data_IF_765013915567
#
_entry.id   IF_765013915567
#
_cell.length_a   1.000
_cell.length_b   1.000
_cell.length_c   1.000
_cell.angle_alpha   90.00
_cell.angle_beta   90.00
_cell.angle_gamma   90.00
#
_symmetry.space_group_name_H-M   'P 1'
#
loop_
_entity.id
_entity.type
_entity.pdbx_description
1 polymer ?
#
# COMPACT_ATOMS: atom_id res chain seq x y z
N UNK A 1 3.64 -71.06 48.78
CA UNK A 1 4.00 -70.74 47.02
C UNK A 1 3.40 -69.11 46.80
N UNK A 2 4.23 -68.82 46.14
CA UNK A 2 4.65 -69.06 44.59
C UNK A 2 4.43 -67.95 43.56
N UNK A 3 5.24 -67.02 42.99
CA UNK A 3 6.76 -67.07 43.00
C UNK A 3 6.33 -65.75 41.74
N UNK A 4 7.82 -64.85 41.58
CA UNK A 4 8.86 -64.59 42.13
C UNK A 4 9.93 -63.63 41.86
N UNK A 5 10.18 -62.05 42.45
CA UNK A 5 11.46 -62.02 42.50
C UNK A 5 12.12 -61.24 40.98
N UNK A 6 12.85 -59.82 41.03
CA UNK A 6 13.76 -59.84 41.56
C UNK A 6 13.92 -58.05 41.17
N UNK A 7 14.36 -57.89 42.92
CA UNK A 7 15.36 -56.75 43.01
C UNK A 7 16.58 -56.83 42.93
N UNK A 8 17.58 -55.95 42.50
CA UNK A 8 19.04 -55.41 42.57
C UNK A 8 19.07 -54.30 42.29
N UNK A 9 19.33 -53.21 43.48
CA UNK A 9 20.04 -52.47 44.17
C UNK A 9 21.52 -52.53 44.32
N UNK A 10 22.10 -51.71 44.06
CA UNK A 10 23.72 -51.95 44.13
C UNK A 10 24.25 -49.85 44.77
N UNK A 11 24.57 -49.53 45.31
CA UNK A 11 25.29 -48.68 45.62
C UNK A 11 26.65 -48.28 45.16
N UNK A 12 26.88 -47.07 44.92
CA UNK A 12 28.03 -46.63 45.08
C UNK A 12 28.05 -45.09 44.36
N UNK A 13 29.29 -44.31 44.81
CA UNK A 13 28.40 -42.75 45.36
C UNK A 13 28.67 -41.53 44.44
N UNK A 14 28.30 -40.28 45.08
CA UNK A 14 28.21 -38.90 44.70
C UNK A 14 29.85 -38.89 44.03
N UNK A 15 29.72 -38.11 42.85
CA UNK A 15 30.91 -37.32 42.20
C UNK A 15 30.33 -36.48 41.59
N UNK A 16 30.11 -35.30 42.35
CA UNK A 16 30.09 -33.96 41.60
C UNK A 16 30.33 -33.22 40.13
N UNK A 17 29.81 -33.60 39.31
CA UNK A 17 30.10 -32.81 38.22
C UNK A 17 29.25 -31.54 37.32
N UNK A 18 30.20 -30.53 37.67
CA UNK A 18 29.18 -28.83 37.44
C UNK A 18 28.80 -29.16 36.15
N UNK A 19 27.39 -29.53 35.75
CA UNK A 19 26.61 -29.46 34.57
C UNK A 19 26.59 -27.99 34.08
N UNK A 20 27.51 -27.23 33.87
CA UNK A 20 27.52 -26.17 32.93
C UNK A 20 26.07 -25.70 32.80
N UNK A 21 26.23 -24.60 33.18
CA UNK A 21 24.34 -23.93 32.35
C UNK A 21 24.63 -23.45 31.17
N UNK A 22 24.73 -24.20 30.14
CA UNK A 22 24.65 -23.66 29.27
C UNK A 22 23.08 -23.16 28.61
N UNK A 23 22.29 -22.46 29.13
CA UNK A 23 21.38 -21.25 28.59
C UNK A 23 21.51 -21.49 27.20
N UNK A 24 20.74 -22.52 26.77
CA UNK A 24 20.20 -22.11 25.32
C UNK A 24 19.31 -21.21 25.63
N UNK A 25 19.24 -20.44 24.74
CA UNK A 25 18.90 -19.43 24.72
C UNK A 25 17.90 -19.45 23.54
N UNK A 26 16.79 -20.15 24.14
CA UNK A 26 14.91 -20.24 23.80
C UNK A 26 14.73 -18.99 22.95
N UNK A 27 15.25 -18.88 22.11
CA UNK A 27 14.75 -18.09 20.93
C UNK A 27 13.24 -18.95 20.39
N UNK A 28 12.73 -17.98 21.05
CA UNK A 28 10.92 -18.56 21.27
C UNK A 28 10.57 -17.41 19.47
N UNK A 29 10.43 -18.48 18.16
CA UNK A 29 10.06 -18.44 17.29
C UNK A 29 8.82 -17.59 16.63
N UNK A 30 9.10 -16.65 16.94
CA UNK A 30 7.85 -15.57 16.64
C UNK A 30 7.39 -16.02 15.26
N UNK A 31 6.11 -16.51 15.17
CA UNK A 31 5.52 -16.69 14.02
C UNK A 31 4.63 -15.33 13.63
N UNK A 32 4.53 -14.62 12.62
CA UNK A 32 3.46 -13.88 12.29
C UNK A 32 2.85 -14.35 10.90
N UNK A 33 1.75 -14.29 11.30
CA UNK A 33 0.44 -14.77 10.55
C UNK A 33 -0.03 -13.38 9.67
N UNK A 34 -0.44 -13.08 8.08
CA UNK A 34 -0.83 -12.28 7.55
C UNK A 34 -2.18 -12.27 7.02
N UNK A 35 -3.01 -11.97 8.17
CA UNK A 35 -4.67 -12.40 7.78
C UNK A 35 -5.66 -11.27 7.25
N UNK A 36 -6.41 -12.07 6.56
CA UNK A 36 -7.23 -10.91 5.35
C UNK A 36 -8.90 -10.80 6.05
N UNK A 37 -9.06 -9.78 6.83
CA UNK A 37 -10.65 -9.29 7.18
C UNK A 37 -11.40 -8.00 6.25
N UNK A 38 -12.86 -8.39 5.94
CA UNK A 38 -13.63 -7.51 6.12
C UNK A 38 -13.35 -6.34 6.91
N UNK A 39 -13.30 -5.18 6.46
CA UNK A 39 -13.40 -3.76 7.34
C UNK A 39 -14.38 -3.95 8.65
N UNK A 40 -13.85 -3.52 9.75
CA UNK A 40 -15.12 -3.95 11.00
C UNK A 40 -14.75 -2.45 11.55
N UNK A 41 -16.04 -1.72 11.23
CA UNK A 41 -16.64 -0.61 11.98
C UNK A 41 -16.30 -0.58 13.57
N UNK A 42 -15.91 -1.50 13.82
CA UNK A 42 -16.21 -1.44 15.73
C UNK A 42 -14.97 -1.28 16.18
N UNK A 43 -13.77 -1.85 15.48
CA UNK A 43 -11.94 -1.90 15.72
C UNK A 43 -11.31 -0.68 14.67
N UNK A 44 -11.89 -0.89 13.78
CA UNK A 44 -10.80 -0.49 12.74
C UNK A 44 -10.71 1.30 12.14
N UNK A 45 -11.40 2.06 12.90
CA UNK A 45 -11.97 3.51 12.63
C UNK A 45 -10.77 4.55 13.28
N UNK A 46 -10.34 4.19 14.07
CA UNK A 46 -8.58 4.97 14.19
C UNK A 46 -7.55 4.59 13.58
N UNK A 47 -7.43 2.93 13.28
CA UNK A 47 -6.12 2.76 12.27
C UNK A 47 -6.22 2.89 11.03
N UNK A 48 -7.63 3.13 10.33
CA UNK A 48 -8.17 3.36 9.36
C UNK A 48 -7.62 5.23 8.98
N UNK A 49 -8.36 5.34 9.80
CA UNK A 49 -7.69 7.68 10.22
C UNK A 49 -6.60 7.73 10.22
N UNK A 50 -5.59 7.00 10.92
CA UNK A 50 -4.31 7.26 10.93
C UNK A 50 -3.89 6.71 9.02
N UNK A 51 -4.26 5.45 8.81
CA UNK A 51 -3.22 5.50 7.24
C UNK A 51 -4.11 5.97 6.42
N UNK A 52 -5.28 6.93 6.57
CA UNK A 52 -5.83 8.11 5.55
C UNK A 52 -4.80 9.23 5.61
N UNK A 53 -4.64 9.61 6.97
CA UNK A 53 -4.01 10.56 7.87
C UNK A 53 -2.28 10.35 6.73
N UNK A 54 -1.83 9.31 6.74
CA UNK A 54 -0.81 8.54 6.18
C UNK A 54 -0.45 9.00 4.98
N UNK A 55 -1.67 8.38 3.80
CA UNK A 55 -1.80 8.52 2.66
C UNK A 55 -1.85 9.99 1.98
N UNK A 56 -2.59 11.05 2.77
CA UNK A 56 -2.65 12.44 2.59
C UNK A 56 -1.62 13.34 2.97
N UNK A 57 -0.87 12.92 4.07
CA UNK A 57 0.41 13.68 4.87
C UNK A 57 0.13 15.02 4.67
N UNK A 58 0.43 15.84 4.62
CA UNK A 58 0.33 17.38 5.12
C UNK A 58 -0.99 18.12 4.70
N UNK A 59 -1.76 17.21 3.26
CA UNK A 59 -2.61 17.93 3.08
C UNK A 59 -3.92 16.93 3.82
N UNK A 60 -3.80 16.38 5.00
CA UNK A 60 -4.92 15.45 5.12
C UNK A 60 -6.71 16.14 6.05
N UNK A 61 -5.55 17.19 6.81
CA UNK A 61 -6.79 18.07 7.05
C UNK A 61 -7.94 18.56 5.42
N UNK A 62 -7.62 18.55 4.89
CA UNK A 62 -8.51 19.01 3.42
C UNK A 62 -9.58 18.18 3.12
N UNK A 63 -9.58 16.75 3.58
CA UNK A 63 -10.26 15.85 3.29
C UNK A 63 -11.46 14.83 4.37
N UNK A 64 -11.89 15.55 5.17
CA UNK A 64 -12.60 15.41 6.09
C UNK A 64 -12.74 13.53 6.64
N UNK A 65 -11.06 13.46 7.68
CA UNK A 65 -10.91 11.93 7.66
C UNK A 65 -11.91 11.39 8.39
N UNK A 66 -12.69 11.41 9.39
CA UNK A 66 -13.39 11.48 10.02
C UNK A 66 -14.75 10.68 9.39
N UNK A 67 -15.45 11.37 8.84
CA UNK A 67 -16.51 11.26 7.78
C UNK A 67 -15.65 10.13 6.38
N UNK A 68 -14.38 10.55 6.10
CA UNK A 68 -14.32 9.75 4.90
C UNK A 68 -14.00 8.30 5.60
N UNK A 69 -13.59 8.05 6.96
CA UNK A 69 -13.48 6.84 7.71
C UNK A 69 -14.52 6.14 7.84
N UNK A 70 -15.34 6.88 8.27
CA UNK A 70 -16.89 6.49 8.23
C UNK A 70 -17.69 5.82 7.20
N UNK A 71 -17.52 6.32 5.85
CA UNK A 71 -17.78 6.10 5.08
C UNK A 71 -17.27 5.04 4.26
N UNK A 72 -15.77 4.78 4.23
CA UNK A 72 -15.13 3.25 4.05
C UNK A 72 -15.77 2.30 5.18
N UNK A 73 -16.06 2.11 5.92
CA UNK A 73 -16.53 1.32 7.30
C UNK A 73 -17.91 1.20 6.92
N UNK A 74 -18.79 1.75 6.27
CA UNK A 74 -20.23 1.61 6.05
C UNK A 74 -20.32 0.77 4.82
N UNK A 75 -19.09 0.77 4.03
CA UNK A 75 -19.38 -0.23 3.35
C UNK A 75 -19.59 -1.81 3.43
N UNK A 76 -20.80 -2.49 2.63
CA UNK A 76 -21.02 -3.62 3.39
C UNK A 76 -20.39 -4.80 3.13
N UNK A 77 -19.95 -4.73 1.76
CA UNK A 77 -19.06 -5.98 0.52
C UNK A 77 -17.56 -5.53 -0.29
N UNK A 78 -17.14 -4.31 0.54
CA UNK A 78 -16.12 -3.66 -0.44
C UNK A 78 -14.89 -3.08 0.07
N UNK A 79 -14.08 -4.10 -0.09
CA UNK A 79 -12.63 -3.93 0.88
C UNK A 79 -12.21 -4.95 1.55
N UNK A 80 -10.77 -4.98 1.98
CA UNK A 80 -10.11 -5.88 2.42
C UNK A 80 -9.30 -4.95 3.71
N UNK A 81 -9.10 -5.16 4.91
CA UNK A 81 -7.74 -5.13 5.86
C UNK A 81 -6.77 -6.58 5.85
N UNK A 82 -5.51 -6.06 6.42
CA UNK A 82 -4.85 -7.18 6.56
C UNK A 82 -4.31 -6.81 8.11
N UNK A 83 -4.27 -7.84 9.05
CA UNK A 83 -4.10 -7.78 10.54
C UNK A 83 -3.46 -9.10 10.99
N UNK A 84 -2.57 -8.96 11.86
CA UNK A 84 -1.20 -10.36 12.72
C UNK A 84 -1.98 -10.46 13.89
N UNK A 85 -2.86 -9.36 14.56
CA UNK A 85 -3.42 -9.72 15.73
C UNK A 85 -4.70 -10.29 15.62
N UNK A 86 -5.59 -11.37 14.92
CA UNK A 86 -6.36 -11.16 14.65
C UNK A 86 -7.63 -10.31 14.60
N UNK A 87 -9.16 -10.57 14.31
CA UNK A 87 -10.10 -9.66 13.99
C UNK A 87 -9.93 -8.17 14.78
N UNK A 88 -9.80 -8.82 15.90
CA UNK A 88 -9.66 -7.45 16.95
C UNK A 88 -8.86 -6.41 17.49
N UNK A 89 -7.44 -6.85 16.14
CA UNK A 89 -6.31 -6.14 15.71
C UNK A 89 -6.65 -5.07 15.41
N UNK A 90 -5.28 -4.24 14.96
CA UNK A 90 -5.63 -2.65 14.46
C UNK A 90 -5.58 -3.69 12.63
N UNK A 91 -5.65 -2.82 12.06
CA UNK A 91 -5.19 -3.30 10.81
C UNK A 91 -3.87 -2.43 9.92
N UNK A 92 -3.27 -3.24 9.58
CA UNK A 92 -1.63 -2.74 9.24
C UNK A 92 -1.69 -2.81 7.73
N UNK A 93 -3.00 -2.95 7.12
CA UNK A 93 -3.39 -2.31 5.68
C UNK A 93 -4.28 -2.20 5.31
N UNK A 94 -4.78 -1.65 4.67
CA UNK A 94 -6.22 -1.19 4.08
C UNK A 94 -6.18 -1.54 2.45
N UNK A 95 -7.11 -2.02 1.59
CA UNK A 95 -7.56 -1.61 -0.20
C UNK A 95 -9.49 -1.53 -0.07
N UNK A 96 -9.42 -0.79 -0.43
CA UNK A 96 -10.99 -0.76 -0.96
C UNK A 96 -11.36 0.52 -2.04
N UNK A 97 -12.60 0.30 -2.79
CA UNK A 97 -12.87 1.47 -3.89
C UNK A 97 -14.18 2.10 -3.77
N UNK A 98 -13.75 3.74 -3.59
CA UNK A 98 -15.45 4.48 -2.94
C UNK A 98 -16.08 4.72 -4.62
N UNK A 99 -17.36 4.15 -4.96
CA UNK A 99 -18.11 5.00 -6.62
C UNK A 99 -18.16 6.76 -5.94
N UNK A 100 -17.54 7.48 -7.00
CA UNK A 100 -17.43 8.68 -6.80
C UNK A 100 -18.47 9.73 -6.84
N UNK A 101 -19.46 9.18 -7.33
CA UNK A 101 -20.78 9.69 -8.19
C UNK A 101 -21.61 9.32 -7.45
N UNK A 102 -21.68 8.16 -6.36
CA UNK A 102 -23.17 7.28 -6.06
C UNK A 102 -22.56 8.65 -4.31
N UNK A 103 -21.12 8.60 -4.38
CA UNK A 103 -21.02 9.45 -2.99
C UNK A 103 -20.96 11.21 -2.87
N UNK A 104 -20.96 11.57 -4.01
CA UNK A 104 -20.36 12.69 -5.09
C UNK A 104 -21.48 14.15 -3.65
N UNK A 105 -22.20 13.70 -3.07
CA UNK A 105 -22.80 14.71 -2.03
C UNK A 105 -21.80 14.54 -0.88
N UNK A 106 -21.26 13.90 -0.63
CA UNK A 106 -20.40 13.55 0.77
C UNK A 106 -19.32 14.77 1.06
N UNK A 107 -19.30 15.45 1.93
CA UNK A 107 -17.86 16.62 2.01
C UNK A 107 -16.47 15.77 1.91
N UNK A 108 -16.47 14.60 1.90
CA UNK A 108 -15.03 14.27 1.75
C UNK A 108 -14.77 13.57 0.60
N UNK A 109 -16.09 13.32 -0.10
CA UNK A 109 -16.09 13.20 -1.76
C UNK A 109 -15.51 14.16 -2.50
N UNK A 110 -16.29 15.70 -1.84
CA UNK A 110 -16.66 16.72 -2.66
C UNK A 110 -14.68 17.28 -2.19
N UNK A 111 -14.39 17.24 -0.99
CA UNK A 111 -13.27 17.65 -1.10
C UNK A 111 -12.43 17.01 -2.36
N UNK A 112 -12.36 15.86 -2.09
CA UNK A 112 -11.36 14.56 -2.84
C UNK A 112 -11.75 15.14 -4.49
N UNK A 113 -12.79 15.52 -5.41
CA UNK A 113 -13.09 15.99 -5.98
C UNK A 113 -12.47 16.97 -6.46
N UNK A 114 -12.84 18.10 -5.36
CA UNK A 114 -11.79 19.68 -5.37
C UNK A 114 -9.79 19.70 -5.62
N UNK A 115 -10.02 18.31 -4.70
CA UNK A 115 -8.53 18.19 -4.79
C UNK A 115 -7.85 17.90 -6.16
N UNK A 116 -8.28 16.68 -6.91
CA UNK A 116 -8.25 16.44 -7.67
C UNK A 116 -7.69 16.81 -9.16
N UNK A 117 -9.20 17.94 -8.98
CA UNK A 117 -9.22 19.00 -10.22
C UNK A 117 -8.28 20.02 -9.66
N UNK A 118 -8.18 20.47 -8.35
CA UNK A 118 -7.01 21.47 -8.66
C UNK A 118 -5.46 21.04 -8.94
N UNK A 119 -4.75 19.86 -8.52
CA UNK A 119 -3.69 18.99 -8.29
C UNK A 119 -3.47 19.02 -9.76
N UNK A 120 -4.55 18.27 -10.54
CA UNK A 120 -4.57 18.47 -12.14
C UNK A 120 -4.32 19.47 -13.06
N UNK A 121 -4.74 20.41 -12.72
CA UNK A 121 -4.26 21.80 -13.28
C UNK A 121 -2.96 22.05 -14.08
N UNK A 122 -1.74 20.90 -13.61
CA UNK A 122 -0.40 21.37 -14.18
C UNK A 122 -0.51 20.43 -15.19
N UNK A 123 -1.37 19.17 -15.51
CA UNK A 123 -1.55 18.45 -16.58
C UNK A 123 -2.54 18.93 -17.48
N UNK A 124 -2.58 19.26 -18.52
CA UNK A 124 -3.68 19.68 -19.39
C UNK A 124 -4.63 18.86 -19.88
N UNK A 125 -3.94 17.24 -20.24
CA UNK A 125 -4.99 16.32 -20.91
C UNK A 125 -5.50 15.53 -20.08
N UNK A 126 -4.23 15.35 -18.83
CA UNK A 126 -5.14 14.67 -17.35
C UNK A 126 -6.04 15.94 -16.49
N UNK A 127 -6.11 16.95 -17.01
CA UNK A 127 -6.97 18.06 -16.31
C UNK A 127 -8.38 18.21 -17.13
N UNK A 128 -8.39 17.90 -18.42
CA UNK A 128 -9.74 17.71 -19.14
C UNK A 128 -10.22 16.43 -19.02
N UNK A 129 -9.59 15.21 -19.24
CA UNK A 129 -10.18 13.93 -18.71
C UNK A 129 -10.88 13.84 -17.43
N UNK A 130 -10.23 13.93 -16.49
CA UNK A 130 -10.73 14.30 -14.98
C UNK A 130 -12.09 15.56 -15.05
N UNK A 131 -12.41 16.37 -15.73
CA UNK A 131 -12.86 17.66 -15.48
C UNK A 131 -14.02 16.73 -16.13
N UNK A 132 -13.71 16.14 -17.13
CA UNK A 132 -14.83 15.57 -18.08
C UNK A 132 -15.92 14.26 -17.21
N UNK A 133 -14.75 13.34 -16.53
CA UNK A 133 -15.10 12.76 -15.30
C UNK A 133 -16.18 12.98 -14.05
N UNK A 134 -15.51 14.21 -13.52
CA UNK A 134 -15.46 14.42 -12.02
C UNK A 134 -16.05 15.95 -11.89
N UNK A 135 -16.07 16.83 -13.02
CA UNK A 135 -16.51 17.93 -13.10
C UNK A 135 -18.21 17.60 -12.84
N UNK A 136 -19.27 19.02 -13.30
CA UNK A 136 -20.69 18.84 -12.56
C UNK A 136 -21.18 18.24 -13.76
N UNK A 137 -20.49 17.68 -15.17
CA UNK A 137 -21.13 17.64 -15.87
C UNK A 137 -20.92 16.20 -16.25
N UNK A 138 -19.85 15.68 -15.82
CA UNK A 138 -19.52 14.50 -15.70
C UNK A 138 -19.84 13.57 -14.59
N UNK A 139 -20.30 13.73 -13.59
CA UNK A 139 -20.68 13.19 -12.41
C UNK A 139 -21.98 12.46 -12.63
N UNK A 140 -22.63 12.56 -13.78
CA UNK A 140 -23.88 11.59 -14.55
C UNK A 140 -23.62 10.34 -14.05
N UNK A 141 -25.04 9.68 -13.94
CA UNK A 141 -24.79 8.36 -12.94
C UNK A 141 -24.05 7.16 -14.40
N UNK A 142 -23.94 7.72 -15.67
CA UNK A 142 -23.31 6.86 -16.89
C UNK A 142 -22.05 6.68 -17.29
N UNK A 143 -21.31 7.20 -15.91
CA UNK A 143 -19.84 7.01 -16.71
C UNK A 143 -18.96 7.39 -14.53
N UNK A 144 -19.38 5.71 -13.65
CA UNK A 144 -18.59 6.03 -12.48
C UNK A 144 -17.35 6.01 -12.36
N UNK A 145 -16.75 6.76 -11.84
CA UNK A 145 -15.62 6.41 -10.95
C UNK A 145 -15.56 5.62 -9.73
N UNK A 146 -14.71 4.89 -9.68
CA UNK A 146 -13.90 4.19 -8.64
C UNK A 146 -12.83 4.97 -8.00
N UNK A 147 -12.73 5.32 -7.06
CA UNK A 147 -11.26 5.75 -6.35
C UNK A 147 -11.03 5.08 -5.43
N UNK A 148 -9.68 4.64 -5.18
CA UNK A 148 -9.25 3.09 -4.83
C UNK A 148 -8.18 3.53 -3.95
N UNK A 149 -8.62 3.61 -2.00
CA UNK A 149 -7.60 3.58 -1.68
C UNK A 149 -7.09 2.65 -0.91
N UNK A 150 -5.64 2.69 -1.14
CA UNK A 150 -4.64 1.13 -0.64
C UNK A 150 -3.88 2.06 -0.07
N UNK A 151 -3.65 1.61 1.30
CA UNK A 151 -1.99 2.12 2.07
C UNK A 151 -1.96 0.90 3.14
N UNK A 152 -0.79 0.84 3.53
CA UNK A 152 -0.08 0.10 4.69
C UNK A 152 1.06 0.74 5.47
N UNK A 153 1.14 0.50 6.44
CA UNK A 153 2.24 0.46 6.91
C UNK A 153 3.46 0.15 6.22
N UNK A 154 4.66 1.18 6.47
CA UNK A 154 6.10 1.17 5.44
C UNK A 154 6.40 -0.26 5.29
N UNK A 155 6.60 -1.04 7.07
CA UNK A 155 7.05 -2.29 7.27
C UNK A 155 6.16 -3.61 6.47
N UNK A 156 4.89 -3.22 6.07
CA UNK A 156 4.10 -4.72 5.47
C UNK A 156 4.94 -4.86 4.55
N UNK A 157 5.08 -6.07 4.66
CA UNK A 157 4.85 -6.89 2.96
C UNK A 157 4.60 -6.31 1.76
N UNK A 158 5.10 -5.90 0.61
CA UNK A 158 4.00 -6.30 -1.07
C UNK A 158 3.46 -7.23 -1.17
N UNK A 159 3.43 -8.61 -0.60
CA UNK A 159 3.00 -9.60 -0.81
C UNK A 159 1.59 -9.66 -0.42
N UNK A 160 1.34 -8.61 0.55
CA UNK A 160 -0.15 -8.94 0.69
C UNK A 160 -0.87 -8.23 -0.18
N UNK A 161 -0.17 -7.31 -1.24
CA UNK A 161 -1.21 -6.18 -2.43
C UNK A 161 -1.80 -7.39 -3.12
N UNK A 162 -1.32 -8.34 -3.74
CA UNK A 162 -1.97 -9.15 -4.82
C UNK A 162 -2.75 -9.68 -4.47
N UNK A 163 -3.08 -10.28 -3.52
CA UNK A 163 -4.37 -10.97 -2.67
C UNK A 163 -5.06 -10.30 -2.53
N UNK A 164 -5.08 -8.91 -1.91
CA UNK A 164 -5.80 -7.82 -1.52
C UNK A 164 -6.62 -7.18 -2.95
N UNK A 165 -6.09 -7.17 -3.87
CA UNK A 165 -6.37 -6.94 -5.57
C UNK A 165 -7.13 -8.28 -6.07
N UNK A 166 -6.97 -8.90 -5.83
CA UNK A 166 -7.80 -10.12 -6.35
C UNK A 166 -9.17 -10.66 -5.66
N UNK A 167 -9.06 -9.94 -4.22
CA UNK A 167 -9.96 -10.15 -3.65
C UNK A 167 -11.40 -8.86 -3.73
N UNK A 168 -10.70 -7.66 -3.93
CA UNK A 168 -11.09 -6.39 -4.97
C UNK A 168 -12.05 -6.39 -5.80
N UNK A 169 -11.17 -7.60 -6.79
CA UNK A 169 -12.25 -7.74 -7.59
C UNK A 169 -13.28 -8.73 -8.19
N UNK A 170 -13.14 -9.49 -6.80
CA UNK A 170 -14.12 -10.38 -6.73
C UNK A 170 -15.18 -9.81 -5.70
N UNK A 171 -14.70 -9.07 -5.36
CA UNK A 171 -16.26 -7.77 -3.79
C UNK A 171 -16.62 -6.68 -5.40
N UNK A 172 -16.17 -6.16 -6.05
CA UNK A 172 -16.58 -5.38 -7.18
C UNK A 172 -17.36 -6.39 -8.32
N UNK A 173 -17.00 -7.26 -8.42
CA UNK A 173 -17.76 -8.30 -9.26
C UNK A 173 -18.99 -8.84 -8.80
N UNK A 174 -19.10 -9.02 -7.46
CA UNK A 174 -20.25 -9.63 -6.83
C UNK A 174 -21.17 -8.27 -6.58
N UNK A 175 -20.46 -7.25 -5.93
CA UNK A 175 -21.46 -6.05 -5.74
C UNK A 175 -22.15 -5.78 -7.38
N UNK A 176 -21.71 -5.89 -8.52
CA UNK A 176 -21.71 -5.52 -9.83
C UNK A 176 -23.32 -6.46 -10.01
N UNK A 177 -22.84 -7.80 -9.48
CA UNK A 177 -24.01 -8.83 -10.07
C UNK A 177 -25.18 -9.03 -8.83
N UNK A 178 -24.70 -8.60 -8.00
CA UNK A 178 -26.11 -8.12 -6.96
C UNK A 178 -26.74 -6.36 -7.12
N UNK A 179 -26.42 -5.75 -8.48
CA UNK A 179 -26.71 -4.74 -8.84
C UNK A 179 -26.24 -3.71 -8.16
N UNK A 180 -25.55 -3.45 -7.85
CA UNK A 180 -25.09 -1.92 -7.30
C UNK A 180 -24.28 -1.80 -8.42
N UNK A 181 -23.45 -0.02 -7.54
CA UNK A 181 -23.16 1.08 -8.54
C UNK A 181 -21.70 0.74 -8.67
N UNK A 182 -21.26 -0.39 -8.67
CA UNK A 182 -19.76 -0.93 -8.87
C UNK A 182 -19.00 -1.11 -10.40
N UNK A 183 -20.18 -0.39 -11.29
CA UNK A 183 -19.88 -0.43 -12.70
C UNK A 183 -18.71 0.56 -13.05
N UNK A 184 -17.56 0.67 -12.32
CA UNK A 184 -16.76 1.38 -13.35
C UNK A 184 -16.08 1.47 -14.36
N UNK A 185 -15.67 3.11 -15.06
CA UNK A 185 -14.90 2.70 -16.69
C UNK A 185 -13.66 3.25 -15.99
N UNK A 186 -13.30 3.87 -15.20
CA UNK A 186 -12.21 4.32 -14.58
C UNK A 186 -11.82 4.10 -12.98
N UNK A 187 -10.66 3.93 -13.07
CA UNK A 187 -10.55 3.87 -11.04
C UNK A 187 -8.74 5.10 -11.33
N UNK A 188 -9.84 5.62 -10.44
CA UNK A 188 -8.17 6.91 -9.96
C UNK A 188 -7.56 6.45 -8.47
N UNK A 189 -6.71 6.16 -8.65
CA UNK A 189 -4.91 5.95 -7.54
C UNK A 189 -4.40 7.32 -7.25
N UNK A 190 -4.32 7.82 -6.01
CA UNK A 190 -3.94 8.82 -5.13
C UNK A 190 -2.60 7.86 -4.52
N UNK A 191 -1.43 8.24 -4.62
CA UNK A 191 -0.31 7.65 -3.63
C UNK A 191 0.88 8.13 -3.02
N UNK A 192 1.84 8.21 -2.73
CA UNK A 192 2.58 9.31 -2.21
C UNK A 192 4.04 8.74 -2.79
N UNK A 193 5.05 9.95 -3.05
CA UNK A 193 6.34 9.94 -3.87
C UNK A 193 7.13 10.60 -2.87
N UNK A 194 8.21 10.47 -3.33
CA UNK A 194 9.60 11.28 -2.07
C UNK A 194 10.39 11.42 -2.86
N UNK A 195 11.45 12.64 -2.78
CA UNK A 195 12.59 12.89 -3.68
C UNK A 195 13.44 12.70 -2.31
N UNK A 196 14.60 12.21 -3.62
CA UNK A 196 16.13 11.90 -2.63
C UNK A 196 17.10 13.23 -3.07
N UNK A 197 17.87 13.49 -2.18
CA UNK A 197 19.07 14.43 -2.44
C UNK A 197 19.80 13.55 -3.51
N UNK A 198 20.73 13.91 -3.95
CA UNK A 198 21.72 13.46 -4.60
C UNK A 198 22.33 12.45 -4.11
N UNK A 199 23.21 13.10 -2.91
CA UNK A 199 23.70 12.05 -1.85
C UNK A 199 22.83 10.86 -1.34
N UNK A 200 21.63 11.13 -0.85
CA UNK A 200 21.10 9.76 -0.66
C UNK A 200 20.87 8.96 -1.60
N UNK A 201 20.55 9.22 -2.96
CA UNK A 201 20.17 8.61 -3.79
C UNK A 201 21.68 7.36 -4.19
N UNK A 202 22.80 8.06 -4.25
CA UNK A 202 23.93 7.50 -4.36
C UNK A 202 24.29 6.30 -3.54
N UNK A 203 23.79 6.92 -1.70
CA UNK A 203 23.82 5.70 -0.75
C UNK A 203 22.92 4.90 -1.00
N UNK A 204 21.51 4.97 -1.30
CA UNK A 204 20.98 3.41 -2.12
C UNK A 204 21.38 2.68 -2.77
N UNK A 205 21.77 3.35 -4.06
CA UNK A 205 22.53 2.50 -5.06
C UNK A 205 23.83 1.83 -4.84
N UNK A 206 24.65 2.02 -3.76
CA UNK A 206 25.56 1.64 -3.00
C UNK A 206 25.39 0.35 -2.23
N UNK A 207 24.57 0.79 -1.24
CA UNK A 207 23.41 -0.57 -0.59
C UNK A 207 22.97 -1.47 -1.10
N UNK A 208 21.98 -1.02 -2.63
CA UNK A 208 21.65 -1.94 -3.36
C UNK A 208 22.76 -3.25 -4.17
N UNK A 209 23.72 -2.52 -4.22
CA UNK A 209 24.88 -3.06 -5.64
C UNK A 209 25.65 -4.75 -4.79
N UNK A 210 25.46 -3.83 -2.89
CA UNK A 210 26.39 -4.75 -2.36
C UNK A 210 25.43 -5.62 -1.46
N UNK A 211 24.39 -6.00 -1.38
CA UNK A 211 23.36 -6.81 -1.11
C UNK A 211 23.47 -8.44 -2.19
N UNK A 212 23.65 -9.63 -2.02
CA UNK A 212 24.29 -11.06 -2.55
C UNK A 212 22.57 -11.62 -3.17
N UNK A 213 23.72 -11.67 -4.29
CA UNK A 213 22.03 -12.09 -5.84
C UNK A 213 21.54 -13.46 -5.47
N UNK A 214 20.54 -13.69 -4.38
CA UNK A 214 19.40 -15.14 -4.59
C UNK A 214 18.01 -14.67 -4.64
N UNK A 215 17.74 -13.04 -5.26
CA UNK A 215 15.93 -13.45 -5.51
C UNK A 215 16.14 -12.33 -6.46
N UNK A 216 15.69 -13.09 -7.59
CA UNK A 216 16.04 -12.08 -9.10
C UNK A 216 14.51 -12.24 -10.16
N UNK A 217 13.76 -12.61 -9.20
CA UNK A 217 12.21 -11.60 -10.14
C UNK A 217 11.76 -10.27 -9.86
N UNK A 218 11.85 -9.98 -8.36
CA UNK A 218 11.54 -8.88 -8.29
C UNK A 218 12.24 -7.96 -8.25
N UNK A 219 13.20 -8.00 -8.18
CA UNK A 219 14.80 -6.93 -8.62
C UNK A 219 14.53 -5.60 -10.02
N UNK A 220 13.75 -6.16 -11.33
CA UNK A 220 13.67 -5.52 -12.32
C UNK A 220 12.66 -4.29 -12.27
N UNK A 221 11.46 -4.19 -11.12
CA UNK A 221 10.50 -2.88 -10.92
C UNK A 221 11.61 -1.98 -10.23
N UNK A 222 12.13 -2.44 -9.44
CA UNK A 222 12.95 -1.55 -8.68
C UNK A 222 14.51 -0.96 -9.50
N UNK A 223 14.68 -1.96 -10.21
CA UNK A 223 15.59 -1.33 -10.88
C UNK A 223 15.28 -0.68 -12.15
N UNK A 224 14.38 -0.32 -12.82
CA UNK A 224 13.37 -0.08 -13.53
C UNK A 224 13.10 1.44 -13.03
N UNK A 225 12.66 1.42 -12.36
CA UNK A 225 12.52 2.90 -11.46
C UNK A 225 13.81 3.81 -11.17
N UNK A 226 14.58 3.19 -10.79
CA UNK A 226 16.39 3.97 -10.39
C UNK A 226 16.41 3.86 -11.93
N UNK A 227 16.46 3.19 -13.04
CA UNK A 227 17.30 3.17 -14.17
C UNK A 227 16.24 4.18 -15.15
N UNK A 228 15.33 4.53 -14.83
CA UNK A 228 14.25 5.26 -15.83
C UNK A 228 14.43 6.91 -14.86
N UNK A 229 14.91 7.32 -13.73
CA UNK A 229 15.06 8.05 -13.24
C UNK A 229 16.62 8.23 -13.58
N UNK A 230 17.90 7.70 -13.83
CA UNK A 230 18.80 7.68 -14.57
C UNK A 230 18.30 7.90 -16.17
N UNK A 231 17.97 7.64 -16.85
CA UNK A 231 18.27 7.80 -18.17
C UNK A 231 17.42 8.92 -18.75
N UNK A 232 15.99 9.49 -18.04
CA UNK A 232 15.82 10.82 -17.52
C UNK A 232 16.97 12.37 -17.63
N UNK A 233 18.32 12.03 -16.78
CA UNK A 233 18.89 12.21 -16.96
C UNK A 233 19.83 12.53 -18.48
N UNK A 234 19.69 11.72 -19.24
CA UNK A 234 20.47 11.39 -20.45
C UNK A 234 20.01 12.71 -21.60
N UNK A 235 19.01 12.56 -21.79
CA UNK A 235 18.22 13.23 -22.53
C UNK A 235 17.44 15.02 -22.18
N UNK A 236 18.86 15.39 -21.21
CA UNK A 236 18.11 17.17 -21.35
C UNK A 236 17.40 17.75 -20.60
N UNK A 237 17.78 17.83 -19.17
CA UNK A 237 17.66 19.11 -18.06
C UNK A 237 17.87 18.90 -16.93
N UNK A 238 19.06 19.40 -16.26
CA UNK A 238 20.29 19.69 -15.76
C UNK A 238 19.51 19.72 -13.63
N UNK A 239 18.22 19.61 -13.94
CA UNK A 239 17.65 19.92 -12.86
C UNK A 239 16.07 19.45 -12.60
N UNK A 240 15.67 17.78 -12.46
CA UNK A 240 15.01 17.32 -12.09
C UNK A 240 15.13 16.31 -10.60
N UNK A 241 15.38 16.51 -9.43
CA UNK A 241 15.04 15.55 -8.65
C UNK A 241 14.34 13.98 -8.69
N UNK A 242 15.10 13.27 -8.80
CA UNK A 242 14.18 11.97 -9.11
C UNK A 242 13.01 12.05 -8.07
N UNK A 243 11.96 11.45 -8.29
CA UNK A 243 10.76 10.65 -7.58
C UNK A 243 10.59 9.68 -7.57
N UNK A 244 10.81 9.06 -6.46
CA UNK A 244 10.69 7.13 -6.07
C UNK A 244 9.19 7.31 -5.31
N UNK A 245 8.61 5.87 -5.30
CA UNK A 245 7.58 5.82 -4.87
C UNK A 245 7.42 5.31 -3.69
N UNK A 246 6.53 5.26 -2.85
CA UNK A 246 6.47 4.54 -1.37
C UNK A 246 6.22 3.09 -1.50
N UNK A 247 5.31 2.33 -2.54
CA UNK A 247 4.68 1.18 -2.70
C UNK A 247 5.12 0.85 -3.79
N UNK A 248 6.11 0.01 -4.13
CA UNK A 248 6.76 -0.58 -5.19
C UNK A 248 5.35 -1.31 -6.51
N UNK A 249 4.19 -1.73 -5.95
CA UNK A 249 2.99 -2.07 -6.35
C UNK A 249 2.47 -0.89 -7.54
N UNK A 250 3.43 0.58 -7.19
CA UNK A 250 2.57 2.01 -8.17
C UNK A 250 2.80 2.05 -9.25
N UNK A 251 3.77 1.05 -9.65
CA UNK A 251 4.67 0.91 -10.98
C UNK A 251 4.28 0.42 -11.81
N UNK A 252 3.10 -0.94 -10.85
CA UNK A 252 2.91 -1.59 -12.04
C UNK A 252 1.37 -0.92 -12.57
N UNK A 253 0.41 -0.11 -11.22
CA UNK A 253 -0.68 1.05 -11.73
C UNK A 253 0.01 1.74 -12.62
N UNK A 254 0.89 2.25 -12.39
CA UNK A 254 1.37 3.31 -13.61
C UNK A 254 1.78 2.82 -14.83
N UNK A 255 1.83 1.93 -15.12
CA UNK A 255 2.37 1.02 -16.46
C UNK A 255 0.59 0.57 -16.92
N UNK A 256 -0.35 0.59 -16.26
CA UNK A 256 -1.59 0.55 -16.88
C UNK A 256 -2.55 1.90 -16.58
N UNK A 257 -1.94 2.87 -16.27
CA UNK A 257 -3.04 4.19 -16.47
C UNK A 257 -2.41 4.72 -17.80
N UNK A 258 -3.76 4.80 -18.14
CA UNK A 258 -3.88 6.13 -19.17
C UNK A 258 -2.98 7.43 -18.82
N UNK A 259 -2.97 7.82 -17.50
CA UNK A 259 -2.73 9.27 -17.68
C UNK A 259 -1.96 9.20 -15.86
N UNK A 260 -0.97 9.67 -15.56
CA UNK A 260 0.32 9.46 -14.19
C UNK A 260 -0.05 11.79 -14.06
N UNK A 261 0.21 11.93 -13.11
CA UNK A 261 0.51 13.10 -12.55
C UNK A 261 1.25 13.17 -11.26
N UNK A 262 2.61 13.38 -11.06
CA UNK A 262 3.50 13.70 -9.45
C UNK A 262 3.06 15.30 -9.14
N UNK A 263 2.73 15.29 -8.31
CA UNK A 263 2.09 17.02 -7.88
C UNK A 263 3.07 16.88 -6.13
N UNK A 264 3.35 18.42 -5.65
CA UNK A 264 3.17 18.48 -4.52
C UNK A 264 2.14 19.29 -3.52
N UNK A 265 2.53 18.49 -2.66
CA UNK A 265 1.63 18.66 -1.62
C UNK A 265 0.98 20.27 -1.28
N UNK A 266 -0.12 20.77 -0.40
CA UNK A 266 -0.21 21.96 -0.32
C UNK A 266 0.12 22.64 0.34
N UNK A 267 0.59 22.16 1.75
CA UNK A 267 1.37 22.33 2.82
C UNK A 267 2.88 22.14 2.92
N UNK A 268 3.42 21.42 1.87
CA UNK A 268 4.69 21.47 1.59
C UNK A 268 5.38 23.02 2.01
N UNK A 269 4.51 24.21 1.32
CA UNK A 269 5.02 25.34 1.62
C UNK A 269 5.31 26.11 2.71
N UNK A 270 5.00 25.27 3.80
CA UNK A 270 6.23 25.51 5.59
C UNK A 270 6.92 24.53 5.57
N UNK A 271 7.25 23.77 4.51
CA UNK A 271 9.08 23.56 4.89
C UNK A 271 9.08 23.96 3.81
N UNK A 272 9.57 25.90 4.33
CA UNK A 272 10.31 26.85 3.62
C UNK A 272 11.70 26.36 3.14
N UNK A 273 12.03 26.91 2.23
CA UNK A 273 13.39 26.75 1.64
C UNK A 273 14.12 26.11 2.63
N UNK A 274 13.87 24.60 2.40
CA UNK A 274 14.94 23.40 2.84
C UNK A 274 15.93 23.13 2.32
N UNK A 275 16.55 24.29 1.18
CA UNK A 275 17.83 23.92 0.37
C UNK A 275 18.76 24.02 0.90
N UNK A 276 19.22 23.35 2.39
CA UNK A 276 19.76 23.32 3.16
C UNK A 276 20.54 21.36 3.32
N UNK A 277 21.84 21.46 3.26
CA UNK A 277 22.40 20.38 3.62
C UNK A 277 21.84 19.19 4.83
N UNK A 278 21.13 20.01 6.02
CA UNK A 278 20.45 19.79 7.11
C UNK A 278 18.88 19.61 7.51
N UNK A 279 18.27 19.52 6.21
CA UNK A 279 16.99 19.27 5.77
C UNK A 279 16.85 17.31 6.71
N UNK A 280 16.50 17.20 7.87
CA UNK A 280 16.28 16.27 8.49
C UNK A 280 14.54 15.69 8.06
N UNK A 281 14.60 14.56 6.68
CA UNK A 281 13.31 14.31 6.31
C UNK A 281 13.34 14.29 5.09
N UNK A 282 12.48 13.33 4.11
CA UNK A 282 12.21 13.05 2.48
C UNK A 282 11.15 14.51 2.37
N UNK A 283 11.69 14.96 1.10
CA UNK A 283 10.50 15.90 0.34
C UNK A 283 9.30 15.10 -0.13
N UNK A 284 8.18 14.81 0.82
CA UNK A 284 7.01 14.40 0.22
C UNK A 284 6.00 14.98 -1.01
N UNK A 285 6.15 13.88 -2.12
CA UNK A 285 4.55 14.56 -2.91
C UNK A 285 3.59 13.42 -3.18
N UNK A 286 3.04 13.89 -4.00
CA UNK A 286 1.97 12.56 -4.22
C UNK A 286 1.83 12.42 -5.70
N UNK A 287 1.31 11.28 -6.23
CA UNK A 287 0.83 10.95 -7.48
C UNK A 287 -0.20 10.00 -7.77
N UNK A 288 -1.27 10.65 -9.25
CA UNK A 288 -2.45 10.71 -9.14
C UNK A 288 -2.36 9.61 -10.53
N UNK A 289 -2.86 8.39 -10.93
CA UNK A 289 -2.71 7.22 -11.60
C UNK A 289 -4.40 7.70 -12.29
N UNK A 290 -4.62 7.27 -13.11
CA UNK A 290 -5.74 6.92 -13.70
C UNK A 290 -5.93 6.23 -14.37
N UNK A 291 -6.34 5.32 -14.38
CA UNK A 291 -6.17 3.62 -15.07
C UNK A 291 -7.92 3.22 -15.16
N UNK A 292 -7.99 2.68 -17.00
CA UNK A 292 -9.71 2.49 -17.34
C UNK A 292 -9.67 0.84 -17.17
N UNK A 293 -10.98 1.10 -16.63
CA UNK A 293 -11.57 -0.31 -16.32
C UNK A 293 -10.78 -1.70 -17.17
N UNK A 294 -10.52 -1.47 -18.32
CA UNK A 294 -10.33 -2.48 -19.23
C UNK A 294 -9.01 -3.18 -18.71
N UNK A 295 -7.66 -1.85 -17.93
CA UNK A 295 -7.00 -2.37 -17.89
C UNK A 295 -6.53 -3.12 -16.30
N UNK A 296 -8.06 -2.93 -15.29
CA UNK A 296 -7.52 -3.74 -14.10
C UNK A 296 -7.27 -4.85 -14.07
N UNK A 297 -7.49 -6.08 -14.82
CA UNK A 297 -7.00 -6.92 -14.57
C UNK A 297 -5.84 -7.54 -15.01
N UNK A 298 -5.45 -6.93 -16.21
CA UNK A 298 -3.89 -7.07 -16.65
C UNK A 298 -2.70 -6.52 -15.54
N UNK A 299 -3.73 -5.10 -14.83
CA UNK A 299 -2.40 -4.64 -13.85
C UNK A 299 -2.37 -5.62 -12.62
N UNK A 300 -3.45 -6.52 -12.40
CA UNK A 300 -3.54 -7.28 -11.05
C UNK A 300 -2.42 -8.56 -11.39
N UNK A 301 -2.60 -9.17 -12.77
CA UNK A 301 -2.25 -10.14 -13.24
C UNK A 301 -0.75 -9.71 -13.35
N UNK A 302 -0.08 -8.53 -13.94
CA UNK A 302 1.35 -8.52 -13.46
C UNK A 302 1.61 -8.18 -12.39
N UNK A 303 1.06 -7.65 -11.33
CA UNK A 303 1.38 -7.39 -9.83
C UNK A 303 1.52 -8.34 -9.20
N UNK A 304 0.53 -9.66 -9.53
CA UNK A 304 0.64 -11.66 -8.90
C UNK A 304 1.61 -11.55 -9.35
N UNK A 305 2.19 -11.44 -10.73
CA UNK A 305 3.24 -12.38 -11.32
C UNK A 305 4.86 -11.68 -10.60
N UNK A 306 4.77 -10.16 -10.41
CA UNK A 306 5.83 -9.94 -9.79
C UNK A 306 5.75 -10.21 -8.11
N UNK A 307 5.00 -9.90 -7.18
CA UNK A 307 4.88 -10.33 -6.11
C UNK A 307 4.43 -11.84 -5.88
N UNK A 308 5.32 -12.13 -6.01
CA UNK A 308 4.72 -14.01 -6.03
C UNK A 308 4.60 -13.86 -4.12
N UNK A 309 3.21 -14.60 -3.81
CA UNK A 309 3.06 -15.14 -2.59
C UNK A 309 3.93 -16.39 -2.07
N UNK A 310 4.60 -16.53 -1.01
CA UNK A 310 4.65 -17.49 -0.54
C UNK A 310 4.21 -18.09 0.28
N UNK A 311 4.22 -19.56 -0.39
CA UNK A 311 3.36 -20.85 0.44
C UNK A 311 2.77 -20.64 1.44
N UNK A 312 3.37 -20.17 2.38
CA UNK A 312 3.31 -19.70 3.34
C UNK A 312 2.19 -18.34 4.14
N UNK A 313 1.56 -17.88 2.71
CA UNK A 313 0.72 -16.54 3.08
C UNK A 313 -0.04 -16.70 2.00
N UNK A 314 -0.61 -18.05 1.82
CA UNK A 314 -1.46 -18.43 0.86
C UNK A 314 -2.76 -18.71 1.46
N UNK A 315 -3.88 -17.68 1.06
CA UNK A 315 -5.47 -17.52 1.73
C UNK A 315 -5.57 -19.13 1.67
N UNK A 316 -5.94 -20.04 2.49
CA UNK A 316 -6.52 -21.10 2.16
C UNK A 316 -7.83 -21.08 1.61
N UNK A 317 -8.73 -21.58 1.10
CA UNK A 317 -9.99 -21.25 0.01
C UNK A 317 -10.81 -22.20 0.39
#
# INVERSE_FOLDING_TARGET
MSKRKQSKTNNGPDSDSDSDGGSTSDVSLVNVDFDFFDPNPNVDFVALKRLLSQLFQADSELFHLNELAELILSQPLVGTTVKTDGIEGDPYAYLTVLNMHVHQNHPSIKALIQYVLQKSGSEPLLHVTLRSLLGPEGLRPEKHVGFVFSERLVNMPVQVIPPMYRMLMDEIKWAVDDNESYRFTHYLFLTRTYQLTPQQAAELQQTESARPTKKRKGKLAMQASADRAANANANGSASERATYSFHPEDEYIQKHASHTLDYALTSSTHSGSRDGEDAFGLDVGGRMMLVPAENLRSMVEEMSAAFVVPESMQVQT
#
